data_IF_247240040172
#
_entry.id   IF_247240040172
#
_cell.length_a   1.000
_cell.length_b   1.000
_cell.length_c   1.000
_cell.angle_alpha   90.00
_cell.angle_beta   90.00
_cell.angle_gamma   90.00
#
_symmetry.space_group_name_H-M   'P 1'
#
loop_
_entity.id
_entity.type
_entity.pdbx_description
1 polymer ?
#
# COMPACT_ATOMS: atom_id res chain seq x y z
N UNK A 1 -8.88 32.80 -3.47
CA UNK A 1 -7.87 31.74 -3.18
C UNK A 1 -8.44 30.18 -3.19
N UNK A 2 -9.34 29.47 -3.84
CA UNK A 2 -9.29 28.46 -4.23
C UNK A 2 -8.61 27.31 -4.32
N UNK A 3 -8.24 26.49 -3.18
CA UNK A 3 -7.40 25.82 -3.54
C UNK A 3 -8.52 24.24 -4.41
N UNK A 4 -7.71 24.21 -5.59
CA UNK A 4 -7.95 23.30 -6.57
C UNK A 4 -7.63 21.39 -5.53
N UNK A 5 -8.34 20.95 -5.36
CA UNK A 5 -8.42 19.83 -4.67
C UNK A 5 -8.12 18.80 -6.04
N UNK A 6 -7.00 18.49 -5.85
CA UNK A 6 -6.51 17.70 -7.39
C UNK A 6 -7.63 16.35 -6.90
N UNK A 7 -7.61 15.84 -8.54
CA UNK A 7 -8.98 14.87 -8.48
C UNK A 7 -7.63 13.90 -8.83
N UNK A 8 -7.47 12.86 -7.44
CA UNK A 8 -6.50 11.67 -7.04
C UNK A 8 -7.29 10.81 -7.85
N UNK A 9 -6.69 10.20 -9.17
CA UNK A 9 -6.74 9.17 -10.16
C UNK A 9 -6.74 8.15 -9.05
N UNK A 10 -7.86 7.20 -8.70
CA UNK A 10 -7.34 6.38 -8.08
C UNK A 10 -8.12 4.91 -9.26
N UNK A 11 -6.72 4.42 -10.22
CA UNK A 11 -7.15 3.39 -10.96
C UNK A 11 -6.96 2.00 -10.33
N UNK A 12 -8.24 1.16 -10.40
CA UNK A 12 -8.67 -0.27 -9.49
C UNK A 12 -9.44 -1.06 -10.50
N UNK A 13 -8.87 -2.04 -10.07
CA UNK A 13 -9.83 -3.54 -10.20
C UNK A 13 -10.31 -3.79 -9.27
N UNK A 14 -11.89 -3.12 -9.34
CA UNK A 14 -12.87 -4.60 -8.99
C UNK A 14 -13.49 -5.53 -8.67
N UNK A 15 -12.77 -6.60 -8.92
CA UNK A 15 -13.29 -8.02 -9.05
C UNK A 15 -14.73 -8.24 -8.35
N UNK A 16 -15.87 -8.19 -9.00
CA UNK A 16 -17.26 -9.03 -8.16
C UNK A 16 -17.17 -10.15 -8.16
N UNK A 17 -17.47 -10.88 -7.38
CA UNK A 17 -17.71 -12.38 -7.63
C UNK A 17 -19.42 -12.52 -7.30
N UNK A 18 -19.71 -12.89 -8.32
CA UNK A 18 -21.40 -12.93 -7.95
C UNK A 18 -21.25 -14.30 -7.44
N UNK A 19 -21.86 -14.71 -6.03
CA UNK A 19 -22.56 -15.49 -4.89
C UNK A 19 -23.48 -15.52 -5.02
N UNK A 20 -24.46 -16.30 -5.68
CA UNK A 20 -26.04 -16.57 -5.23
C UNK A 20 -26.05 -17.44 -3.55
N UNK A 21 -25.12 -17.54 -2.81
CA UNK A 21 -25.21 -18.04 -1.53
C UNK A 21 -24.99 -16.80 -0.92
N UNK A 22 -26.06 -16.60 -0.08
CA UNK A 22 -26.01 -15.58 1.26
C UNK A 22 -24.73 -15.93 2.36
N UNK A 23 -24.37 -17.08 2.79
CA UNK A 23 -23.55 -17.61 3.22
C UNK A 23 -22.53 -18.69 2.88
N UNK A 24 -21.40 -18.85 3.25
CA UNK A 24 -20.36 -19.42 3.11
C UNK A 24 -19.51 -20.15 3.88
N UNK A 25 -19.07 -21.58 4.04
CA UNK A 25 -18.92 -22.57 5.08
C UNK A 25 -17.93 -21.54 5.21
N UNK A 26 -17.76 -21.80 6.92
CA UNK A 26 -16.56 -21.35 8.17
C UNK A 26 -15.68 -22.56 8.19
N UNK A 27 -14.41 -22.50 7.41
CA UNK A 27 -13.74 -23.42 7.73
C UNK A 27 -12.98 -23.49 9.18
N UNK A 28 -13.25 -22.67 9.80
CA UNK A 28 -12.71 -22.29 11.23
C UNK A 28 -13.38 -22.93 12.09
N UNK A 29 -14.93 -22.61 12.16
CA UNK A 29 -15.69 -22.77 13.30
C UNK A 29 -16.71 -24.15 12.45
N UNK A 30 -16.50 -24.68 11.55
CA UNK A 30 -17.58 -25.72 10.70
C UNK A 30 -19.26 -24.85 10.81
N UNK A 31 -18.96 -23.65 10.75
CA UNK A 31 -20.53 -23.11 10.82
C UNK A 31 -20.73 -22.34 9.08
N UNK A 32 -21.79 -21.40 9.57
CA UNK A 32 -21.86 -20.48 8.50
C UNK A 32 -21.51 -19.24 8.79
N UNK A 33 -21.38 -18.60 7.78
CA UNK A 33 -20.58 -17.34 8.04
C UNK A 33 -21.04 -16.31 6.72
N UNK A 34 -21.18 -15.24 7.10
CA UNK A 34 -20.94 -14.41 5.50
C UNK A 34 -19.89 -13.92 4.96
N UNK A 35 -20.01 -13.55 3.35
CA UNK A 35 -18.93 -13.65 2.40
C UNK A 35 -17.83 -12.48 3.03
N UNK A 36 -16.56 -12.61 3.36
CA UNK A 36 -15.44 -11.96 3.21
C UNK A 36 -15.53 -10.95 2.46
N UNK A 37 -14.92 -9.40 2.49
CA UNK A 37 -14.11 -8.69 1.63
C UNK A 37 -12.93 -9.20 1.83
N UNK A 38 -12.12 -8.62 0.32
CA UNK A 38 -10.64 -8.84 0.30
C UNK A 38 -9.70 -7.76 -0.67
N UNK A 39 -8.89 -8.13 -0.19
CA UNK A 39 -8.09 -6.83 -1.06
C UNK A 39 -6.56 -7.24 -0.90
N UNK A 40 -6.31 -6.87 -2.31
CA UNK A 40 -4.32 -7.25 -2.39
C UNK A 40 -4.27 -6.34 -2.49
N UNK A 41 -3.64 -5.91 -1.09
CA UNK A 41 -2.40 -4.70 -1.50
C UNK A 41 -0.87 -4.94 -1.72
N UNK A 42 -0.66 -4.54 -3.11
CA UNK A 42 1.04 -4.10 -3.75
C UNK A 42 1.12 -2.28 -3.71
N UNK A 43 1.59 -2.56 -2.27
CA UNK A 43 2.90 -1.45 -2.13
C UNK A 43 4.04 -0.95 -2.27
N UNK A 44 4.88 -0.18 -2.86
CA UNK A 44 6.09 0.38 -2.69
C UNK A 44 6.66 1.68 -2.43
N UNK A 45 7.05 2.03 -1.34
CA UNK A 45 7.46 3.34 -1.10
C UNK A 45 9.12 3.53 -1.30
N UNK A 46 9.21 4.56 -2.56
CA UNK A 46 10.34 4.90 -2.77
C UNK A 46 10.62 6.43 -2.55
N UNK A 47 11.57 6.67 -2.17
CA UNK A 47 12.21 8.35 -1.62
C UNK A 47 12.46 9.20 -2.81
N UNK A 48 11.89 10.07 -3.22
CA UNK A 48 12.14 11.09 -4.67
C UNK A 48 13.36 11.25 -4.97
N UNK A 49 13.74 10.10 -5.85
CA UNK A 49 15.17 10.69 -6.60
C UNK A 49 15.23 11.92 -7.58
N UNK A 50 14.25 12.61 -7.45
CA UNK A 50 14.58 13.85 -8.41
C UNK A 50 15.13 15.19 -8.80
N UNK A 51 16.39 14.83 -7.37
CA UNK A 51 17.50 15.44 -7.61
C UNK A 51 18.85 14.39 -7.80
N UNK A 52 18.22 13.38 -8.50
CA UNK A 52 19.39 12.14 -8.87
C UNK A 52 19.16 12.02 -10.32
N UNK A 53 17.86 12.08 -10.85
CA UNK A 53 17.58 11.60 -12.39
C UNK A 53 17.98 12.54 -13.11
N UNK A 54 18.78 13.67 -12.89
CA UNK A 54 19.67 14.11 -14.49
C UNK A 54 20.55 13.44 -14.84
N UNK A 55 20.93 12.09 -14.52
CA UNK A 55 21.43 11.09 -15.13
C UNK A 55 20.90 10.38 -15.99
N UNK A 56 20.87 10.68 -17.82
CA UNK A 56 20.35 9.78 -18.88
C UNK A 56 20.28 8.44 -18.69
N UNK A 57 20.68 8.04 -17.78
CA UNK A 57 21.40 5.97 -17.71
C UNK A 57 20.58 5.59 -16.12
N UNK A 58 20.00 6.56 -15.41
CA UNK A 58 19.49 6.29 -14.20
C UNK A 58 17.52 5.73 -14.72
N UNK A 59 17.18 4.91 -14.83
CA UNK A 59 15.67 4.18 -15.34
C UNK A 59 15.12 3.96 -13.63
N UNK A 60 14.00 4.52 -13.53
CA UNK A 60 13.19 4.41 -12.78
C UNK A 60 13.18 2.98 -11.78
N UNK A 61 13.35 3.21 -10.68
CA UNK A 61 13.75 1.78 -9.50
C UNK A 61 12.55 0.74 -10.18
N UNK A 62 12.56 -0.24 -11.11
CA UNK A 62 11.35 -1.16 -10.95
C UNK A 62 11.72 -2.09 -10.60
N UNK A 63 11.06 -2.51 -9.03
CA UNK A 63 11.04 -3.87 -8.18
C UNK A 63 10.51 -4.76 -9.60
N UNK A 64 10.74 -6.19 -9.70
CA UNK A 64 10.49 -6.82 -10.58
C UNK A 64 8.82 -7.63 -10.56
N UNK A 65 8.92 -7.92 -8.66
CA UNK A 65 7.53 -8.18 -8.02
C UNK A 65 7.27 -7.57 -6.78
N UNK A 66 6.25 -6.59 -6.53
CA UNK A 66 6.25 -5.48 -5.04
C UNK A 66 5.68 -6.60 -3.96
N UNK A 67 6.16 -6.83 -3.11
CA UNK A 67 5.27 -7.45 -1.80
C UNK A 67 3.88 -7.42 -1.84
N UNK A 68 3.37 -8.63 -2.05
CA UNK A 68 1.65 -8.11 -1.88
C UNK A 68 1.12 -9.17 -0.59
N UNK A 69 -0.01 -8.28 -0.18
CA UNK A 69 -0.43 -9.20 0.78
C UNK A 69 -2.02 -9.23 0.74
N UNK A 70 -2.70 -10.78 1.07
CA UNK A 70 -4.45 -10.35 1.24
C UNK A 70 -4.90 -10.16 2.21
N UNK A 71 -5.31 -8.92 2.49
CA UNK A 71 -6.07 -8.25 3.58
C UNK A 71 -7.62 -8.74 3.70
N UNK A 72 -7.97 -9.51 4.20
CA UNK A 72 -9.13 -9.95 4.33
C UNK A 72 -10.17 -9.31 5.76
N UNK A 73 -11.51 -8.92 5.75
CA UNK A 73 -12.18 -8.25 6.43
C UNK A 73 -13.75 -8.94 6.33
N UNK A 74 -14.67 -9.02 7.21
CA UNK A 74 -16.19 -9.12 7.23
C UNK A 74 -17.15 -8.50 7.31
N UNK A 75 -16.14 -6.88 7.15
CA UNK A 75 -16.88 -5.63 6.41
C UNK A 75 -16.19 -4.58 5.89
N UNK A 76 -16.33 -3.94 5.38
CA UNK A 76 -16.04 -2.87 4.44
C UNK A 76 -15.31 -2.11 5.41
N UNK A 77 -15.85 -1.89 6.94
CA UNK A 77 -15.50 -0.43 7.38
C UNK A 77 -13.87 -1.57 8.07
N UNK A 78 -13.98 -2.76 8.79
CA UNK A 78 -13.29 -3.77 8.98
C UNK A 78 -11.98 -3.80 7.90
N UNK A 79 -12.16 -3.65 6.89
CA UNK A 79 -11.19 -3.49 6.05
C UNK A 79 -10.62 -2.52 5.57
N UNK A 80 -11.01 -1.57 5.37
CA UNK A 80 -10.43 0.00 5.78
C UNK A 80 -9.75 0.60 6.54
N UNK A 81 -10.08 0.14 8.06
CA UNK A 81 -9.18 0.39 8.54
C UNK A 81 -8.17 -0.61 8.54
N UNK A 82 -8.58 -1.98 8.56
CA UNK A 82 -6.96 -2.66 8.41
C UNK A 82 -5.78 -2.45 7.16
N UNK A 83 -6.84 -1.78 6.10
CA UNK A 83 -5.83 -1.09 4.66
C UNK A 83 -4.99 -0.34 5.92
N UNK A 84 -5.66 1.05 5.95
CA UNK A 84 -4.94 2.25 6.37
C UNK A 84 -4.14 2.14 7.66
N UNK A 85 -4.16 0.92 7.98
CA UNK A 85 -3.55 0.09 9.46
C UNK A 85 -1.90 -0.14 8.95
N UNK A 86 -2.27 -1.25 7.54
CA UNK A 86 -1.14 -1.54 6.75
C UNK A 86 -0.20 -0.53 6.37
N UNK A 87 -0.86 0.21 5.84
CA UNK A 87 -0.64 1.29 5.16
C UNK A 87 0.48 2.30 6.02
N UNK A 88 0.21 2.60 7.22
CA UNK A 88 0.45 4.10 8.05
C UNK A 88 2.03 2.89 8.18
N UNK A 89 2.04 1.42 8.64
CA UNK A 89 2.70 0.55 9.50
C UNK A 89 4.11 0.45 8.15
N UNK A 90 3.89 0.71 6.83
CA UNK A 90 4.77 0.80 5.91
C UNK A 90 5.11 1.80 5.69
N UNK A 91 4.49 3.36 6.19
CA UNK A 91 5.11 4.28 6.23
C UNK A 91 5.99 4.73 7.04
N UNK A 92 5.47 4.13 8.30
CA UNK A 92 6.97 3.80 9.22
C UNK A 92 7.79 3.38 9.51
N UNK A 93 7.86 2.62 8.86
CA UNK A 93 8.84 1.06 8.40
C UNK A 93 9.93 2.43 7.52
N UNK A 94 9.44 2.83 5.90
CA UNK A 94 10.35 3.17 5.62
C UNK A 94 10.89 4.93 6.19
N UNK A 95 10.19 5.46 6.85
CA UNK A 95 10.59 6.58 7.85
C UNK A 95 12.03 5.89 8.50
N UNK A 96 11.74 5.20 9.17
CA UNK A 96 12.96 4.30 10.20
C UNK A 96 14.11 4.15 9.23
N UNK A 97 13.69 3.54 8.02
CA UNK A 97 14.91 2.76 7.54
C UNK A 97 15.80 4.62 6.85
N UNK A 98 14.92 5.08 6.22
CA UNK A 98 15.66 6.53 6.37
C UNK A 98 16.20 6.99 7.17
N UNK A 99 15.44 7.14 8.29
CA UNK A 99 16.50 7.95 9.57
C UNK A 99 18.08 6.89 9.72
N UNK A 100 17.51 5.61 9.41
CA UNK A 100 19.11 4.59 10.18
C UNK A 100 20.27 4.84 8.70
N UNK A 101 20.04 5.04 7.52
CA UNK A 101 20.56 5.15 6.60
C UNK A 101 20.94 6.51 6.46
N UNK A 102 20.56 7.35 7.23
CA UNK A 102 21.20 8.88 7.35
C UNK A 102 21.96 8.59 8.72
N UNK A 103 22.02 8.21 9.98
CA UNK A 103 22.63 7.69 10.87
C UNK A 103 23.96 6.77 10.46
N UNK A 104 24.25 5.97 9.41
CA UNK A 104 25.13 5.05 9.19
C UNK A 104 26.15 5.74 7.90
N UNK A 105 25.80 6.93 7.94
CA UNK A 105 26.67 7.55 6.68
C UNK A 105 25.94 7.60 4.87
N UNK A 106 25.64 6.60 5.23
CA UNK A 106 24.90 6.29 3.39
C UNK A 106 23.84 7.20 3.08
N UNK A 107 25.06 7.89 2.07
CA UNK A 107 24.54 8.84 1.38
C UNK A 107 23.18 8.99 1.23
N UNK A 108 21.78 9.62 1.79
CA UNK A 108 20.89 10.48 1.69
C UNK A 108 21.04 11.73 1.38
N UNK A 109 20.74 12.49 0.15
CA UNK A 109 20.76 13.59 -0.51
C UNK A 109 20.25 14.64 0.80
N UNK A 110 21.25 15.55 1.22
CA UNK A 110 20.98 16.62 2.66
C UNK A 110 20.29 17.51 2.24
N UNK A 111 19.20 17.53 2.88
CA UNK A 111 17.73 19.05 3.29
C UNK A 111 18.69 20.08 3.04
N UNK A 112 18.53 20.47 1.72
CA UNK A 112 19.08 22.35 1.44
C UNK A 112 17.83 23.03 2.38
N UNK A 113 18.53 23.33 3.44
CA UNK A 113 16.75 24.14 3.59
C UNK A 113 16.22 25.85 2.47
#
# INVERSE_FOLDING_TARGET
MTEKSGMSLVVTNVGVVASDLPTVPDLETGGERTHRFGCWLSLNIFPDLHKQQQSPNQSAIVLPTPPTVLITADSLEDLEERLVTEIKELIKHADNTLREAREQGQGLPAEEK
#
